data_IF_602041328214
#
_entry.id   IF_602041328214
#
_cell.length_a   1.000
_cell.length_b   1.000
_cell.length_c   1.000
_cell.angle_alpha   90.00
_cell.angle_beta   90.00
_cell.angle_gamma   90.00
#
_symmetry.space_group_name_H-M   'P 1'
#
loop_
_entity.id
_entity.type
_entity.pdbx_description
1 polymer ?
#
# COMPACT_ATOMS: atom_id res chain seq x y z
N UNK A 1 13.18 -3.34 21.01
CA UNK A 1 12.28 -4.69 21.62
C UNK A 1 10.83 -4.58 22.20
N UNK A 2 9.99 -5.00 21.26
CA UNK A 2 8.59 -4.47 21.56
C UNK A 2 8.83 -5.66 22.51
N UNK A 3 8.44 -5.42 24.03
CA UNK A 3 7.65 -6.80 24.42
C UNK A 3 6.98 -7.58 23.83
N UNK A 4 6.72 -8.46 23.39
CA UNK A 4 6.03 -9.98 23.07
C UNK A 4 4.78 -9.78 24.19
N UNK A 5 3.81 -9.38 23.97
CA UNK A 5 2.92 -9.36 24.95
C UNK A 5 1.88 -10.66 24.62
N UNK A 6 1.06 -11.55 25.49
CA UNK A 6 -0.32 -12.36 24.88
C UNK A 6 -1.14 -12.01 23.69
N UNK A 7 -1.23 -9.94 23.78
CA UNK A 7 -2.17 -9.83 22.96
C UNK A 7 -1.58 -9.82 21.55
N UNK A 8 -0.08 -9.57 21.59
CA UNK A 8 0.33 -9.61 20.25
C UNK A 8 0.34 -10.95 19.44
N UNK A 9 1.21 -11.99 19.59
CA UNK A 9 0.91 -13.35 19.78
C UNK A 9 -0.57 -13.94 19.13
N UNK A 10 -1.69 -13.72 19.81
CA UNK A 10 -2.78 -13.45 19.85
C UNK A 10 -3.25 -13.04 18.34
N UNK A 11 -2.91 -11.57 18.37
CA UNK A 11 -3.08 -10.93 17.06
C UNK A 11 -2.36 -11.34 16.02
N UNK A 12 -1.16 -11.77 15.78
CA UNK A 12 -0.41 -12.66 14.59
C UNK A 12 -0.81 -13.69 14.18
N UNK A 13 -1.27 -14.50 15.50
CA UNK A 13 -1.81 -16.09 15.20
C UNK A 13 -3.36 -15.77 13.99
N UNK A 14 -4.05 -14.60 14.41
CA UNK A 14 -5.31 -14.43 13.70
C UNK A 14 -4.89 -13.69 12.69
N UNK A 15 -3.47 -12.77 12.22
CA UNK A 15 -3.31 -12.80 11.09
C UNK A 15 -3.11 -13.71 9.67
N UNK A 16 -2.18 -14.70 10.51
CA UNK A 16 -1.97 -16.03 9.87
C UNK A 16 -3.03 -16.66 9.87
N UNK A 17 -4.11 -16.87 10.04
CA UNK A 17 -4.98 -17.74 9.62
C UNK A 17 -5.98 -17.11 8.62
N UNK A 18 -6.04 -15.55 8.95
CA UNK A 18 -6.68 -14.88 8.23
C UNK A 18 -6.34 -14.47 6.53
N UNK A 19 -4.71 -14.63 6.80
CA UNK A 19 -3.98 -14.84 5.59
C UNK A 19 -4.02 -16.01 4.64
N UNK A 20 -4.06 -16.74 5.53
CA UNK A 20 -4.21 -18.26 4.94
C UNK A 20 -5.66 -18.98 4.50
N UNK A 21 -6.13 -18.51 5.22
CA UNK A 21 -7.74 -18.47 4.58
C UNK A 21 -8.15 -17.47 3.05
N UNK A 22 -6.98 -16.23 2.96
CA UNK A 22 -7.75 -15.53 2.07
C UNK A 22 -7.05 -16.37 0.96
N UNK A 23 -5.51 -16.72 0.78
CA UNK A 23 -5.02 -17.50 0.02
C UNK A 23 -5.35 -18.13 -0.72
N UNK A 24 -6.44 -19.39 -0.03
CA UNK A 24 -7.01 -20.73 -0.35
C UNK A 24 -8.63 -20.78 -1.09
N UNK A 25 -8.90 -19.50 -0.68
CA UNK A 25 -10.10 -19.30 -0.55
C UNK A 25 -11.44 -20.06 0.26
N UNK A 26 -10.95 -21.13 0.55
CA UNK A 26 -11.86 -22.04 1.24
C UNK A 26 -10.68 -22.85 2.29
N UNK A 27 -10.85 -23.35 3.45
CA UNK A 27 -9.84 -24.29 3.92
C UNK A 27 -10.48 -24.98 5.74
N UNK A 28 -10.01 -26.05 5.42
CA UNK A 28 -10.57 -27.09 6.92
C UNK A 28 -9.72 -26.57 7.86
N UNK A 29 -10.58 -26.32 8.87
CA UNK A 29 -9.62 -26.24 10.52
C UNK A 29 -8.26 -26.74 10.22
N UNK A 30 -8.44 -27.82 9.91
CA UNK A 30 -6.93 -29.52 10.31
C UNK A 30 -5.75 -28.29 9.44
N UNK A 31 -6.29 -27.65 7.86
CA UNK A 31 -5.35 -27.55 7.38
C UNK A 31 -4.50 -26.31 7.66
N UNK A 32 -5.53 -25.21 8.34
CA UNK A 32 -5.21 -24.24 8.61
C UNK A 32 -4.42 -24.36 10.08
N UNK A 33 -4.15 -25.49 10.50
CA UNK A 33 -3.54 -26.05 11.94
C UNK A 33 -2.10 -26.14 11.15
N UNK A 34 -2.39 -27.16 10.23
CA UNK A 34 -0.94 -27.83 9.74
C UNK A 34 -0.16 -26.97 8.85
N UNK A 35 -0.50 -25.89 8.16
CA UNK A 35 -0.03 -24.96 7.33
C UNK A 35 0.17 -23.70 7.71
N UNK A 36 -0.26 -22.98 9.15
CA UNK A 36 -0.02 -22.25 10.00
C UNK A 36 0.91 -22.52 11.09
N UNK A 37 1.14 -23.60 11.49
CA UNK A 37 1.77 -24.60 12.67
C UNK A 37 0.87 -24.18 13.88
N UNK A 38 -0.14 -23.60 13.77
CA UNK A 38 -0.91 -23.23 15.42
C UNK A 38 -1.64 -24.73 15.02
N UNK A 39 -1.68 -24.64 16.97
CA UNK A 39 -2.27 -25.85 17.55
C UNK A 39 -3.78 -25.49 17.10
N UNK A 40 -4.55 -26.82 16.45
CA UNK A 40 -6.26 -27.16 16.18
C UNK A 40 -6.68 -26.42 17.12
N UNK A 41 -6.47 -26.27 18.60
CA UNK A 41 -7.47 -25.65 19.67
C UNK A 41 -7.37 -23.97 19.59
N UNK A 42 -5.96 -23.69 19.03
CA UNK A 42 -5.91 -22.22 18.89
C UNK A 42 -6.84 -22.07 17.40
N UNK A 43 -6.87 -22.66 16.38
CA UNK A 43 -7.04 -22.71 15.06
C UNK A 43 -8.60 -21.99 15.32
N UNK A 44 -9.02 -23.24 16.32
CA UNK A 44 -11.01 -23.32 16.40
C UNK A 44 -11.04 -22.21 17.14
N UNK A 45 -10.48 -21.89 18.18
CA UNK A 45 -10.80 -20.52 18.99
C UNK A 45 -11.04 -19.09 17.71
N UNK A 46 -9.86 -19.45 16.96
CA UNK A 46 -9.50 -17.83 15.95
C UNK A 46 -10.47 -17.93 15.18
N UNK A 47 -10.94 -18.85 14.19
CA UNK A 47 -12.12 -18.98 13.29
C UNK A 47 -13.32 -18.74 14.29
N UNK A 48 -13.38 -19.10 14.95
CA UNK A 48 -14.91 -19.09 15.74
C UNK A 48 -14.94 -17.43 16.49
N UNK A 49 -13.95 -16.57 16.13
CA UNK A 49 -14.12 -15.40 16.38
C UNK A 49 -14.12 -14.58 15.08
N UNK A 50 -13.53 -15.21 14.32
CA UNK A 50 -13.65 -14.93 12.95
C UNK A 50 -15.10 -15.02 12.35
N UNK A 51 -15.78 -15.94 12.72
CA UNK A 51 -17.24 -16.05 11.89
C UNK A 51 -18.05 -15.39 13.36
N UNK A 52 -17.94 -15.17 14.50
CA UNK A 52 -19.04 -14.34 15.10
C UNK A 52 -18.31 -13.09 15.66
N UNK A 53 -17.62 -12.49 14.05
CA UNK A 53 -17.30 -11.19 13.63
C UNK A 53 -18.05 -11.27 12.35
N UNK A 54 -18.74 -11.99 11.97
CA UNK A 54 -19.03 -11.95 10.21
C UNK A 54 -18.11 -11.81 9.18
N UNK A 55 -16.40 -12.00 10.00
CA UNK A 55 -15.84 -11.85 8.86
C UNK A 55 -15.35 -13.17 7.83
N UNK A 56 -15.61 -14.12 8.75
CA UNK A 56 -15.44 -15.49 7.83
C UNK A 56 -16.73 -16.03 7.95
N UNK A 57 -17.13 -16.91 7.15
CA UNK A 57 -17.80 -18.28 7.28
C UNK A 57 -17.45 -19.18 7.59
N UNK A 58 -18.49 -20.36 8.28
CA UNK A 58 -18.02 -22.13 8.04
C UNK A 58 -18.94 -23.01 7.76
N UNK A 59 -19.04 -23.45 6.34
CA UNK A 59 -20.09 -24.59 5.58
C UNK A 59 -19.46 -25.63 5.72
N UNK A 60 -20.71 -27.04 5.89
CA UNK A 60 -20.02 -28.29 5.46
C UNK A 60 -20.13 -28.64 3.97
N UNK A 61 -18.46 -29.16 3.83
CA UNK A 61 -18.16 -29.63 2.79
C UNK A 61 -19.17 -30.53 1.81
N UNK A 62 -19.32 -29.56 0.70
CA UNK A 62 -19.98 -30.80 -0.24
C UNK A 62 -19.82 -31.70 -1.43
N UNK A 63 -19.40 -32.36 -0.47
CA UNK A 63 -18.58 -33.05 -1.50
C UNK A 63 -19.08 -34.65 -1.82
N UNK A 64 -19.63 -34.97 -2.82
CA UNK A 64 -20.21 -36.61 -3.30
C UNK A 64 -19.22 -37.95 -2.83
N UNK A 65 -17.84 -37.05 -2.87
CA UNK A 65 -17.49 -38.75 -2.36
C UNK A 65 -17.15 -38.88 -0.91
N UNK A 66 -17.25 -40.18 -0.74
CA UNK A 66 -17.20 -41.12 0.75
C UNK A 66 -16.25 -40.82 1.48
N UNK A 67 -16.00 -39.32 2.48
CA UNK A 67 -15.07 -38.88 3.49
C UNK A 67 -16.06 -38.68 4.81
N UNK A 68 -15.17 -38.40 5.68
CA UNK A 68 -15.33 -37.79 7.04
C UNK A 68 -15.90 -36.14 6.46
N UNK A 69 -17.06 -35.84 6.54
CA UNK A 69 -17.35 -34.14 5.95
C UNK A 69 -16.38 -33.79 7.04
N UNK A 70 -15.45 -32.60 6.55
CA UNK A 70 -14.80 -31.75 7.18
C UNK A 70 -15.88 -29.99 6.75
N UNK A 71 -15.56 -29.46 7.81
CA UNK A 71 -16.49 -27.99 7.42
C UNK A 71 -14.73 -27.09 6.99
N UNK A 72 -15.56 -26.41 6.11
CA UNK A 72 -14.50 -25.86 5.57
C UNK A 72 -14.53 -24.36 5.74
N UNK A 73 -13.76 -23.39 6.54
CA UNK A 73 -14.08 -22.19 6.21
C UNK A 73 -13.52 -20.80 5.18
N UNK A 74 -13.98 -20.00 4.66
CA UNK A 74 -14.05 -18.92 3.66
C UNK A 74 -14.18 -17.21 4.33
N UNK A 75 -13.87 -16.50 3.96
CA UNK A 75 -13.75 -14.48 3.83
C UNK A 75 -15.10 -14.78 3.92
N UNK A 76 -15.98 -13.50 4.78
CA UNK A 76 -17.42 -13.51 4.02
C UNK A 76 -17.19 -12.22 3.36
N UNK A 77 -17.69 -11.90 2.20
CA UNK A 77 -17.54 -10.66 1.22
C UNK A 77 -18.27 -9.78 1.49
N UNK A 78 -19.77 -10.06 1.90
CA UNK A 78 -21.15 -9.47 1.85
C UNK A 78 -21.82 -8.64 2.83
N UNK A 79 -20.99 -9.29 4.27
CA UNK A 79 -21.57 -9.12 5.43
C UNK A 79 -20.81 -7.95 6.38
N UNK A 80 -19.32 -7.79 6.76
CA UNK A 80 -18.61 -6.55 6.99
C UNK A 80 -17.92 -5.91 5.84
N UNK A 81 -17.74 -4.90 5.89
CA UNK A 81 -16.58 -4.06 4.81
C UNK A 81 -15.80 -2.85 5.62
N UNK A 82 -15.23 -2.54 4.85
CA UNK A 82 -14.24 -1.52 5.46
C UNK A 82 -14.14 -0.35 4.25
N UNK A 83 -14.19 0.88 5.17
CA UNK A 83 -14.27 2.54 4.19
C UNK A 83 -13.12 2.79 4.09
N UNK A 84 -12.54 2.97 2.65
CA UNK A 84 -11.49 3.27 2.21
C UNK A 84 -11.35 4.77 1.88
N UNK A 85 -10.51 5.51 2.12
CA UNK A 85 -10.17 6.95 1.56
C UNK A 85 -8.83 7.01 1.26
N UNK A 86 -8.92 7.42 -0.07
CA UNK A 86 -7.54 7.47 -0.86
C UNK A 86 -7.58 9.35 -1.09
N UNK A 87 -6.66 9.74 -0.57
CA UNK A 87 -5.78 11.65 -0.46
C UNK A 87 -5.88 12.01 -1.43
N UNK A 88 -5.98 12.48 -2.82
CA UNK A 88 -5.08 13.07 -3.95
C UNK A 88 -5.42 14.84 -4.43
N UNK A 89 -4.58 14.90 -4.70
CA UNK A 89 -4.70 16.62 -5.23
C UNK A 89 -5.40 17.07 -5.73
N UNK A 90 -6.47 16.50 -6.25
CA UNK A 90 -7.58 17.40 -7.18
C UNK A 90 -8.91 16.26 -7.10
N UNK A 91 -9.05 15.53 -6.11
CA UNK A 91 -9.85 14.37 -5.79
C UNK A 91 -9.56 14.10 -4.58
N UNK A 92 -10.96 13.39 -3.74
CA UNK A 92 -10.54 12.21 -2.91
C UNK A 92 -11.33 11.42 -3.49
N UNK A 93 -11.08 9.80 -2.93
CA UNK A 93 -11.89 8.93 -3.86
C UNK A 93 -12.16 8.06 -2.54
N UNK A 94 -13.84 7.58 -2.52
CA UNK A 94 -14.05 7.00 -1.58
C UNK A 94 -14.38 5.72 -1.88
N UNK A 95 -13.96 4.45 -1.62
CA UNK A 95 -14.94 2.80 -1.53
C UNK A 95 -15.07 2.10 -0.67
N UNK A 96 -15.79 0.86 -0.67
CA UNK A 96 -16.10 0.34 0.26
C UNK A 96 -15.06 -1.48 -0.07
N UNK A 97 -14.02 -1.84 0.67
CA UNK A 97 -13.96 -2.86 0.62
C UNK A 97 -14.18 -3.72 1.05
N UNK A 98 -14.43 -4.93 0.75
CA UNK A 98 -15.15 -6.34 1.21
C UNK A 98 -13.69 -7.30 2.41
N UNK A 99 -14.35 -8.38 2.66
CA UNK A 99 -13.72 -8.99 3.90
C UNK A 99 -12.53 -9.55 2.95
N UNK A 100 -12.55 -10.22 1.95
CA UNK A 100 -11.97 -10.91 1.17
C UNK A 100 -11.00 -9.90 0.50
N UNK A 101 -10.69 -8.63 0.85
CA UNK A 101 -9.95 -7.66 0.26
C UNK A 101 -10.44 -7.20 -1.26
N UNK A 102 -11.09 -7.06 -1.92
CA UNK A 102 -11.83 -7.02 -2.88
C UNK A 102 -12.85 -5.74 -2.88
N UNK A 103 -12.15 -5.00 -3.89
CA UNK A 103 -13.08 -3.70 -3.63
C UNK A 103 -14.26 -3.63 -4.69
N UNK A 104 -15.50 -3.17 -3.75
CA UNK A 104 -16.67 -3.17 -4.39
C UNK A 104 -16.51 -1.82 -5.24
N UNK A 105 -16.96 -2.24 -6.64
CA UNK A 105 -17.32 -1.37 -7.53
C UNK A 105 -16.52 0.07 -7.22
N UNK A 106 -17.01 0.64 -8.46
CA UNK A 106 -16.18 2.04 -8.64
C UNK A 106 -16.05 3.43 -7.57
N UNK A 107 -14.63 3.67 -6.91
CA UNK A 107 -14.92 4.58 -6.42
C UNK A 107 -15.59 5.89 -6.48
N UNK A 108 -16.24 6.19 -5.49
CA UNK A 108 -16.59 7.68 -5.32
C UNK A 108 -16.35 8.42 -5.42
N UNK A 109 -15.97 9.60 -6.40
CA UNK A 109 -15.01 10.72 -6.70
C UNK A 109 -15.58 11.64 -6.62
N UNK A 110 -14.92 12.83 -5.20
CA UNK A 110 -15.36 14.41 -5.17
C UNK A 110 -13.58 14.88 -5.94
N UNK A 111 -14.60 15.90 -6.42
CA UNK A 111 -13.88 16.97 -7.00
C UNK A 111 -13.06 18.04 -5.85
N UNK A 112 -12.16 18.51 -5.60
CA UNK A 112 -11.59 19.42 -4.95
C UNK A 112 -11.72 21.21 -5.18
N UNK A 113 -12.84 21.78 -4.58
CA UNK A 113 -13.26 22.98 -4.37
C UNK A 113 -12.12 23.80 -3.55
N UNK A 114 -11.23 24.56 -4.82
CA UNK A 114 -10.13 25.69 -4.31
C UNK A 114 -10.65 26.86 -3.59
N UNK A 115 -12.00 26.84 -3.33
CA UNK A 115 -12.65 28.32 -2.32
C UNK A 115 -12.84 27.69 -1.11
N UNK A 116 -12.64 26.43 -0.54
CA UNK A 116 -13.24 25.61 0.35
C UNK A 116 -11.28 25.15 1.23
N UNK A 117 -11.33 25.21 2.41
CA UNK A 117 -10.42 24.52 3.51
C UNK A 117 -10.45 22.98 2.62
N UNK A 118 -9.36 21.99 2.97
CA UNK A 118 -8.74 20.86 2.66
C UNK A 118 -9.74 20.01 3.57
N UNK A 119 -10.10 20.65 4.99
CA UNK A 119 -10.74 19.48 6.07
C UNK A 119 -12.55 19.80 5.39
N UNK A 120 -12.96 21.00 4.87
CA UNK A 120 -13.96 20.94 4.30
C UNK A 120 -14.48 20.07 3.27
N UNK A 121 -13.59 19.87 2.13
CA UNK A 121 -13.29 19.24 1.00
C UNK A 121 -13.80 18.14 1.27
N UNK A 122 -13.00 17.35 2.51
CA UNK A 122 -12.66 16.01 3.22
C UNK A 122 -14.53 15.59 3.78
N UNK A 123 -14.76 16.68 4.42
CA UNK A 123 -16.32 16.40 5.17
C UNK A 123 -17.53 16.87 3.88
N UNK A 124 -17.44 17.05 3.11
CA UNK A 124 -18.25 16.85 2.10
C UNK A 124 -18.24 15.69 1.48
N UNK A 125 -17.01 15.45 1.18
CA UNK A 125 -16.73 14.39 0.19
C UNK A 125 -17.43 12.90 0.91
N UNK A 126 -17.02 13.11 2.37
CA UNK A 126 -17.40 11.89 2.92
C UNK A 126 -18.66 11.68 3.26
N UNK A 127 -19.42 13.06 3.68
CA UNK A 127 -21.07 13.28 3.97
C UNK A 127 -21.76 12.99 2.44
N UNK A 128 -21.44 13.12 1.19
CA UNK A 128 -22.22 12.58 -0.12
C UNK A 128 -22.11 11.15 -0.33
N UNK A 129 -20.59 10.77 0.28
CA UNK A 129 -20.60 9.51 0.05
C UNK A 129 -21.37 8.45 0.99
N UNK A 130 -21.34 9.10 2.22
CA UNK A 130 -22.03 8.34 2.82
C UNK A 130 -23.93 8.62 2.69
N UNK A 131 -24.16 10.19 2.21
CA UNK A 131 -25.73 10.17 1.88
C UNK A 131 -26.05 9.16 0.63
N UNK A 132 -24.98 8.86 -0.37
CA UNK A 132 -25.47 7.99 -1.51
C UNK A 132 -25.29 5.76 -1.14
N UNK A 133 -24.69 5.95 0.13
CA UNK A 133 -24.09 4.74 0.22
C UNK A 133 -24.59 4.21 1.93
N UNK A 134 -25.57 5.07 2.30
CA UNK A 134 -25.84 4.75 4.07
C UNK A 134 -26.15 3.58 4.42
N UNK A 135 -27.18 2.75 3.61
CA UNK A 135 -27.30 1.69 4.17
C UNK A 135 -26.34 0.66 4.57
N UNK A 136 -26.14 0.64 3.28
CA UNK A 136 -24.66 -0.81 3.18
C UNK A 136 -23.64 -0.42 3.93
N UNK A 137 -23.10 0.99 3.96
CA UNK A 137 -21.76 1.42 4.21
C UNK A 137 -21.53 1.39 6.00
N UNK A 138 -22.24 2.15 6.65
CA UNK A 138 -22.42 2.60 8.01
C UNK A 138 -22.86 1.42 9.16
N UNK A 139 -23.61 0.65 8.31
CA UNK A 139 -24.23 -0.44 9.32
C UNK A 139 -23.06 -2.25 9.42
N UNK A 140 -22.36 -1.74 8.46
CA UNK A 140 -21.88 -2.85 8.09
C UNK A 140 -19.96 -2.48 8.10
N UNK A 141 -19.72 -1.68 8.22
CA UNK A 141 -18.31 -0.82 8.22
C UNK A 141 -17.40 -1.45 9.26
N UNK A 142 -16.77 -2.31 9.67
CA UNK A 142 -16.07 -2.17 10.78
C UNK A 142 -14.43 -1.21 10.75
N UNK A 143 -14.50 -0.28 10.11
CA UNK A 143 -13.17 0.87 10.28
C UNK A 143 -13.46 1.20 8.96
N UNK A 144 -12.06 2.18 8.78
CA UNK A 144 -11.64 3.81 7.88
C UNK A 144 -10.39 3.37 7.68
N UNK A 145 -9.64 3.15 6.37
CA UNK A 145 -8.75 3.12 6.04
C UNK A 145 -8.52 4.17 5.23
N UNK A 146 -7.04 5.69 5.37
CA UNK A 146 -7.04 6.98 4.88
C UNK A 146 -5.91 6.78 4.30
N UNK A 147 -5.62 6.42 3.03
CA UNK A 147 -4.05 6.48 2.44
C UNK A 147 -4.09 7.79 2.36
N UNK A 148 -2.85 8.25 2.66
CA UNK A 148 -2.45 9.65 2.78
C UNK A 148 -1.05 9.67 1.88
N UNK A 149 -0.83 11.01 0.42
CA UNK A 149 0.41 11.24 0.03
C UNK A 149 1.51 11.95 0.73
N UNK A 150 2.31 11.17 1.87
CA UNK A 150 2.69 12.12 2.85
C UNK A 150 2.84 11.50 4.01
N UNK A 151 3.18 11.52 4.69
CA UNK A 151 3.70 10.82 6.11
C UNK A 151 2.75 11.61 7.27
N UNK A 152 2.31 10.62 8.12
CA UNK A 152 1.08 11.18 8.77
C UNK A 152 1.27 10.97 10.26
N UNK A 153 1.77 11.81 11.09
CA UNK A 153 1.85 11.69 12.56
C UNK A 153 0.62 12.07 13.37
N UNK A 154 0.17 11.06 14.27
CA UNK A 154 -1.04 10.75 14.90
C UNK A 154 -1.32 11.72 15.77
N UNK A 155 0.15 11.51 16.81
CA UNK A 155 0.50 12.62 18.07
C UNK A 155 -0.39 13.76 17.46
N UNK A 156 0.09 14.42 16.16
CA UNK A 156 -0.48 15.88 15.84
C UNK A 156 -1.62 16.06 15.43
N UNK A 157 -2.06 15.03 14.75
CA UNK A 157 -3.02 14.91 13.57
C UNK A 157 -2.52 15.74 12.87
N UNK A 158 -1.29 15.82 11.84
CA UNK A 158 -0.96 16.66 10.92
C UNK A 158 -0.21 15.48 9.40
N UNK A 159 -0.14 15.99 8.83
CA UNK A 159 0.41 15.43 7.59
C UNK A 159 1.77 16.32 7.37
N UNK A 160 2.80 15.67 7.29
CA UNK A 160 4.48 16.13 6.75
C UNK A 160 4.68 15.75 5.40
N UNK A 161 5.78 16.26 4.52
CA UNK A 161 6.57 15.76 3.63
C UNK A 161 5.40 15.66 2.07
N UNK A 162 3.94 15.75 2.38
CA UNK A 162 3.13 16.09 1.39
C UNK A 162 3.84 16.85 0.21
N UNK A 163 3.49 16.28 -1.39
CA UNK A 163 3.21 17.49 -1.91
C UNK A 163 2.13 18.31 -2.15
N UNK A 164 0.88 17.68 -1.53
CA UNK A 164 -0.15 18.82 -1.18
C UNK A 164 -0.25 19.68 0.02
N UNK A 165 0.27 20.86 -0.46
CA UNK A 165 0.35 22.25 0.79
C UNK A 165 -0.85 22.11 1.82
N UNK A 166 -1.42 21.98 1.25
CA UNK A 166 -3.08 22.03 1.81
C UNK A 166 -2.93 20.63 2.86
N UNK A 167 -2.45 19.81 2.78
CA UNK A 167 -3.25 18.74 3.69
C UNK A 167 -2.00 18.61 4.84
N UNK A 168 -1.12 19.65 4.70
CA UNK A 168 -0.09 19.89 5.77
C UNK A 168 -0.75 20.84 7.15
N UNK A 169 -1.85 21.21 6.66
CA UNK A 169 -2.46 22.27 7.74
C UNK A 169 -3.93 21.45 8.26
N UNK A 170 -3.93 20.19 7.39
CA UNK A 170 -5.17 20.13 7.56
C UNK A 170 -5.00 19.01 8.93
N UNK A 171 -6.52 18.08 9.53
CA UNK A 171 -6.39 17.36 11.03
C UNK A 171 -7.44 16.17 10.68
N UNK A 172 -6.68 15.66 9.80
CA UNK A 172 -7.88 14.55 9.35
C UNK A 172 -7.95 13.82 10.43
N UNK A 173 -7.76 13.06 11.69
CA UNK A 173 -8.61 12.35 12.36
C UNK A 173 -9.25 12.84 13.07
N UNK A 174 -9.28 14.63 13.21
CA UNK A 174 -10.09 15.35 13.87
C UNK A 174 -11.33 14.95 12.98
N UNK A 175 -11.21 15.50 11.47
CA UNK A 175 -12.31 15.98 10.70
C UNK A 175 -12.87 14.69 10.44
N UNK A 176 -12.74 13.22 10.71
CA UNK A 176 -13.47 12.09 10.17
C UNK A 176 -13.98 11.74 11.13
N UNK A 177 -13.52 11.73 12.59
CA UNK A 177 -13.71 11.21 13.86
C UNK A 177 -16.00 11.67 13.75
N UNK A 178 -16.15 12.34 13.33
CA UNK A 178 -17.67 12.95 13.85
C UNK A 178 -18.41 12.03 12.77
N UNK A 179 -18.07 11.41 11.65
CA UNK A 179 -18.44 10.73 10.86
C UNK A 179 -17.72 8.76 11.02
N UNK A 180 -17.21 8.79 11.74
CA UNK A 180 -16.61 7.58 12.11
C UNK A 180 -16.23 7.19 13.53
N UNK A 181 -17.13 7.61 14.62
CA UNK A 181 -16.89 7.45 15.86
C UNK A 181 -16.72 5.99 16.62
N UNK A 182 -17.32 5.03 15.65
CA UNK A 182 -17.65 4.16 16.37
C UNK A 182 -16.96 2.58 15.70
N UNK A 183 -15.99 3.13 14.51
CA UNK A 183 -15.03 2.37 13.79
C UNK A 183 -13.53 2.17 13.85
N UNK A 184 -12.35 1.62 13.76
CA UNK A 184 -11.68 1.69 13.52
C UNK A 184 -10.99 2.63 12.83
N UNK A 185 -10.53 4.02 12.50
CA UNK A 185 -9.70 4.63 11.92
C UNK A 185 -8.32 4.09 12.00
N UNK A 186 -7.60 4.03 10.46
CA UNK A 186 -6.37 4.03 10.27
C UNK A 186 -5.82 5.01 9.74
N UNK A 187 -4.77 5.69 9.70
CA UNK A 187 -4.63 7.11 8.72
C UNK A 187 -3.01 6.79 8.75
N UNK A 188 -2.89 6.42 7.38
CA UNK A 188 -1.34 6.23 7.31
C UNK A 188 -0.44 6.41 5.73
N UNK A 189 0.36 6.43 5.52
CA UNK A 189 0.98 7.29 4.03
C UNK A 189 1.01 5.81 3.26
N UNK A 190 0.71 6.23 2.17
CA UNK A 190 0.06 5.45 1.29
C UNK A 190 0.79 4.34 0.46
N UNK A 191 2.36 4.37 0.74
CA UNK A 191 3.65 3.28 0.38
C UNK A 191 3.63 2.50 1.26
N UNK A 192 2.99 2.86 2.11
CA UNK A 192 3.38 2.01 3.90
C UNK A 192 2.39 1.04 3.59
N UNK A 193 1.01 1.12 3.25
CA UNK A 193 0.01 0.23 3.12
C UNK A 193 0.42 -0.68 2.12
N UNK A 194 0.74 -0.04 0.58
CA UNK A 194 1.38 -1.03 -0.44
C UNK A 194 2.05 -1.52 0.42
N UNK A 195 3.15 -1.85 0.45
CA UNK A 195 4.35 -2.57 1.52
C UNK A 195 3.72 -3.42 2.12
N UNK A 196 2.59 -3.17 2.97
CA UNK A 196 1.71 -4.05 3.79
C UNK A 196 1.29 -5.49 3.46
N UNK A 197 0.82 -4.99 2.27
CA UNK A 197 0.18 -5.99 1.04
C UNK A 197 1.00 -6.56 0.69
N UNK A 198 1.69 -6.18 -0.24
CA UNK A 198 2.86 -6.97 -0.44
C UNK A 198 3.64 -7.89 0.09
N UNK A 199 4.04 -7.42 1.19
CA UNK A 199 4.51 -8.56 1.70
C UNK A 199 4.15 -9.29 2.90
N UNK A 200 2.75 -8.78 3.29
CA UNK A 200 1.81 -9.98 4.16
C UNK A 200 0.80 -10.82 3.56
N UNK A 201 0.81 -10.36 1.97
CA UNK A 201 0.18 -11.58 1.06
C UNK A 201 0.34 -11.52 -0.37
N UNK A 202 0.80 -10.71 -0.79
CA UNK A 202 1.42 -10.91 -2.43
C UNK A 202 2.09 -11.94 -2.23
N UNK A 203 3.55 -11.64 -2.20
CA UNK A 203 4.78 -12.07 -1.79
C UNK A 203 4.95 -13.33 -0.33
N UNK A 204 4.39 -13.14 0.85
CA UNK A 204 4.71 -13.55 1.81
C UNK A 204 5.80 -13.77 2.11
N UNK A 205 6.73 -12.13 1.94
CA UNK A 205 8.13 -12.04 2.63
C UNK A 205 8.04 -10.73 3.71
N UNK A 206 8.55 -11.51 4.15
CA UNK A 206 9.21 -10.87 5.31
C UNK A 206 10.70 -9.38 5.33
N UNK A 207 11.06 -9.30 4.31
CA UNK A 207 12.21 -8.51 3.88
C UNK A 207 12.00 -7.87 2.87
N UNK A 208 11.14 -7.04 2.79
CA UNK A 208 11.32 -6.50 1.71
C UNK A 208 11.38 -4.49 1.67
N UNK A 209 12.11 -3.91 0.43
CA UNK A 209 11.86 -2.55 0.06
C UNK A 209 11.47 -2.10 -0.92
N UNK A 210 9.73 -1.00 -0.47
CA UNK A 210 9.52 -1.16 -1.53
C UNK A 210 9.13 0.48 -2.03
N UNK A 211 9.44 0.55 -3.57
CA UNK A 211 10.28 2.02 -3.72
C UNK A 211 8.93 2.24 -4.41
N UNK A 212 8.57 3.60 -4.54
CA UNK A 212 7.75 4.51 -5.97
C UNK A 212 8.09 5.31 -5.97
N UNK A 213 8.68 5.46 -7.78
CA UNK A 213 8.95 6.24 -8.33
C UNK A 213 7.90 6.88 -9.23
N UNK A 214 6.89 8.07 -8.25
CA UNK A 214 5.60 8.62 -9.09
C UNK A 214 5.98 9.86 -9.59
N UNK A 215 5.50 11.03 -9.27
CA UNK A 215 5.24 12.18 -9.58
C UNK A 215 6.55 12.78 -8.38
N UNK A 216 6.63 11.75 -7.30
CA UNK A 216 7.46 12.00 -6.30
C UNK A 216 8.17 11.02 -5.80
N UNK A 217 8.96 11.11 -5.10
CA UNK A 217 9.69 9.55 -4.67
C UNK A 217 9.65 9.07 -3.33
N UNK A 218 9.00 8.07 -3.05
CA UNK A 218 8.87 7.25 -1.51
C UNK A 218 9.34 6.21 -1.74
N UNK A 219 9.13 5.57 -0.41
CA UNK A 219 9.86 4.45 -0.03
C UNK A 219 9.00 3.99 1.25
N UNK A 220 8.81 2.86 1.58
CA UNK A 220 8.71 1.76 2.80
C UNK A 220 9.35 0.45 2.83
N UNK A 221 9.49 0.06 4.09
CA UNK A 221 10.46 -0.76 4.33
C UNK A 221 9.18 -1.72 5.39
N UNK A 222 9.33 -2.81 4.38
CA UNK A 222 8.67 -4.19 5.81
C UNK A 222 9.70 -5.51 5.64
N UNK A 223 9.63 -5.20 7.39
CA UNK A 223 11.08 -5.91 7.80
C UNK A 223 10.64 -6.82 8.98
N UNK A 224 10.81 -7.80 8.68
CA UNK A 224 9.94 -9.33 10.48
C UNK A 224 8.90 -9.04 10.12
N UNK A 225 8.59 -9.06 9.04
CA UNK A 225 6.47 -9.23 8.76
C UNK A 225 5.87 -8.08 9.34
N UNK A 226 6.63 -7.00 9.16
CA UNK A 226 5.89 -5.67 9.94
C UNK A 226 6.21 -4.23 8.71
N UNK A 227 5.57 -3.21 8.91
CA UNK A 227 6.23 -2.39 8.00
C UNK A 227 6.80 -1.59 9.40
N UNK A 228 7.72 -1.10 8.98
CA UNK A 228 9.14 -0.70 9.83
C UNK A 228 8.77 0.69 10.34
N UNK A 229 8.89 0.30 11.87
CA UNK A 229 8.47 2.32 11.99
C UNK A 229 9.33 3.12 12.49
N UNK A 230 9.90 4.11 12.56
CA UNK A 230 10.54 4.88 12.62
C UNK A 230 10.47 5.93 13.73
N UNK A 231 11.91 6.44 14.47
CA UNK A 231 11.72 7.83 15.63
C UNK A 231 10.92 8.72 15.24
N UNK A 232 11.29 9.50 13.85
CA UNK A 232 10.27 10.89 13.22
C UNK A 232 10.15 10.75 11.80
N UNK A 233 9.37 9.02 11.62
CA UNK A 233 8.99 9.05 10.39
C UNK A 233 9.99 8.95 9.15
N UNK A 234 11.22 9.17 9.53
CA UNK A 234 11.97 9.71 8.15
C UNK A 234 12.52 8.25 7.51
N UNK A 235 12.49 6.81 7.90
CA UNK A 235 13.01 5.74 7.03
C UNK A 235 12.15 5.77 6.10
N UNK A 236 12.85 5.22 5.13
CA UNK A 236 12.36 5.16 3.66
C UNK A 236 12.09 6.33 2.82
N UNK A 237 12.60 7.97 3.20
CA UNK A 237 12.42 8.65 2.51
C UNK A 237 13.35 9.00 1.31
N UNK A 238 13.50 8.17 0.39
CA UNK A 238 14.56 8.00 -0.09
C UNK A 238 14.48 8.76 -1.25
N UNK A 239 13.43 9.77 -1.85
CA UNK A 239 13.18 10.74 -2.75
C UNK A 239 14.23 12.05 -2.04
N UNK A 240 14.37 12.00 -0.57
CA UNK A 240 15.04 12.85 0.17
C UNK A 240 16.52 12.62 -0.20
N UNK A 241 17.09 11.42 -0.62
CA UNK A 241 18.64 11.01 -0.53
C UNK A 241 19.11 12.07 -2.22
N UNK A 242 20.54 11.65 -1.96
CA UNK A 242 21.20 12.85 -2.86
C UNK A 242 21.90 11.56 -3.83
N UNK A 243 21.67 12.42 -4.98
CA UNK A 243 22.32 11.21 -6.29
C UNK A 243 23.89 11.75 -6.53
N UNK A 244 24.76 10.61 -6.85
CA UNK A 244 26.07 11.42 -7.13
C UNK A 244 26.18 12.88 -7.48
N UNK A 245 25.46 13.51 -8.40
CA UNK A 245 25.69 14.78 -8.64
C UNK A 245 25.47 15.83 -7.72
N UNK A 246 24.96 15.11 -6.58
CA UNK A 246 24.39 16.50 -5.79
C UNK A 246 22.56 16.52 -5.21
N UNK A 247 21.90 16.24 -6.70
CA UNK A 247 20.83 16.77 -6.80
C UNK A 247 20.09 15.52 -6.17
N UNK A 248 19.00 15.98 -5.10
CA UNK A 248 17.60 15.34 -4.43
C UNK A 248 17.13 13.66 -5.65
N UNK A 249 17.66 12.40 -5.34
CA UNK A 249 17.13 11.82 -6.15
C UNK A 249 15.32 12.10 -6.27
N UNK A 250 14.27 12.70 -5.42
CA UNK A 250 13.34 12.97 -6.57
C UNK A 250 13.58 14.07 -7.71
N UNK A 251 14.61 15.18 -7.33
CA UNK A 251 14.38 15.61 -8.06
C UNK A 251 14.99 15.22 -9.92
N UNK A 252 15.94 14.37 -9.41
CA UNK A 252 16.72 13.26 -10.41
C UNK A 252 16.26 12.32 -11.36
N UNK A 253 14.68 11.83 -10.98
CA UNK A 253 14.13 10.33 -11.19
C UNK A 253 12.83 10.71 -11.27
N UNK A 254 11.87 11.57 -10.46
CA UNK A 254 10.86 12.25 -10.35
C UNK A 254 9.78 12.54 -11.20
N UNK A 255 8.90 11.80 -11.43
CA UNK A 255 8.24 12.23 -12.82
C UNK A 255 7.90 13.75 -12.47
N UNK A 256 7.16 14.13 -11.92
CA UNK A 256 7.25 15.79 -11.61
C UNK A 256 8.36 16.48 -12.16
N UNK A 257 9.83 15.88 -12.28
CA UNK A 257 10.66 16.36 -12.49
C UNK A 257 11.00 16.41 -14.14
N UNK A 258 10.47 15.32 -15.08
CA UNK A 258 10.45 14.65 -16.06
C UNK A 258 9.52 15.59 -17.13
N UNK A 259 8.23 15.48 -16.27
CA UNK A 259 7.28 16.79 -16.92
C UNK A 259 7.54 17.87 -17.00
N UNK A 260 8.03 18.97 -15.87
CA UNK A 260 9.02 19.89 -15.81
C UNK A 260 9.69 20.26 -17.54
N UNK A 261 10.31 19.15 -17.52
CA UNK A 261 11.25 19.46 -19.18
C UNK A 261 10.47 19.61 -20.08
N UNK A 262 9.31 19.35 -20.04
CA UNK A 262 8.49 19.38 -21.11
C UNK A 262 7.58 20.72 -20.68
N UNK A 263 7.73 21.79 -20.22
CA UNK A 263 7.17 22.89 -19.88
C UNK A 263 6.63 24.00 -21.19
N UNK A 264 5.39 23.65 -21.53
CA UNK A 264 5.02 24.48 -22.35
C UNK A 264 5.38 26.15 -22.23
N UNK A 265 5.70 26.84 -23.55
CA UNK A 265 5.47 28.40 -23.26
C UNK A 265 4.75 29.25 -23.19
N UNK A 266 3.38 28.61 -22.41
CA UNK A 266 2.83 29.20 -21.86
C UNK A 266 3.27 29.10 -20.20
N UNK A 267 3.40 28.68 -19.95
CA UNK A 267 4.01 28.11 -18.37
C UNK A 267 3.47 27.06 -18.22
N UNK A 268 2.25 26.09 -19.11
CA UNK A 268 1.82 24.98 -18.25
C UNK A 268 2.99 23.61 -18.45
N UNK A 269 2.76 23.20 -17.30
CA UNK A 269 3.37 21.77 -16.94
C UNK A 269 2.65 20.66 -17.38
N UNK A 270 2.42 19.84 -19.13
CA UNK A 270 1.80 18.77 -19.23
C UNK A 270 2.27 17.14 -18.43
N UNK A 271 0.45 16.70 -18.30
CA UNK A 271 0.52 15.63 -17.68
C UNK A 271 1.75 14.45 -18.11
N UNK A 272 1.96 13.61 -17.17
CA UNK A 272 2.74 11.98 -17.73
C UNK A 272 1.73 11.54 -18.73
N UNK A 273 0.38 11.65 -18.48
CA UNK A 273 -0.09 10.48 -19.56
C UNK A 273 -0.24 11.16 -20.93
N UNK A 274 -0.23 12.50 -21.03
CA UNK A 274 -0.09 13.80 -22.22
C UNK A 274 1.73 13.58 -22.67
N UNK A 275 2.45 13.06 -21.76
CA UNK A 275 4.02 13.13 -22.31
C UNK A 275 4.20 11.58 -22.80
N UNK A 276 3.51 10.84 -22.30
CA UNK A 276 3.52 9.14 -22.88
C UNK A 276 2.69 9.15 -24.00
N UNK A 277 1.54 9.82 -24.23
CA UNK A 277 0.72 9.69 -25.80
C UNK A 277 1.46 10.95 -26.91
N UNK A 278 2.06 11.76 -26.70
CA UNK A 278 2.52 12.63 -27.67
C UNK A 278 4.32 12.94 -27.41
N UNK A 279 4.93 12.24 -26.51
CA UNK A 279 6.61 12.50 -26.62
C UNK A 279 7.39 11.39 -26.77
N UNK A 280 6.99 10.02 -27.12
CA UNK A 280 7.70 8.79 -26.62
C UNK A 280 8.97 9.12 -27.37
N UNK A 281 8.71 9.17 -28.91
CA UNK A 281 10.85 9.34 -29.41
C UNK A 281 11.61 10.89 -29.15
N UNK A 282 11.09 11.58 -28.09
CA UNK A 282 11.67 13.10 -27.89
C UNK A 282 13.03 12.42 -26.87
N UNK A 283 13.63 13.43 -27.71
CA UNK A 283 15.62 12.48 -27.14
C UNK A 283 15.76 13.42 -25.59
N UNK A 284 14.76 14.27 -25.35
CA UNK A 284 14.62 14.70 -23.80
C UNK A 284 14.13 13.59 -22.63
N UNK A 285 13.15 12.94 -23.24
CA UNK A 285 12.46 11.43 -22.84
C UNK A 285 13.47 10.94 -22.40
N UNK A 286 14.01 10.32 -23.35
CA UNK A 286 15.09 9.07 -23.74
C UNK A 286 16.37 9.43 -22.75
N UNK A 287 16.68 10.31 -23.07
CA UNK A 287 18.17 10.89 -22.19
C UNK A 287 17.69 11.05 -20.33
N UNK A 288 16.16 11.64 -20.00
CA UNK A 288 16.04 11.20 -18.79
C UNK A 288 16.47 10.09 -18.19
N UNK A 289 14.97 9.33 -18.94
CA UNK A 289 15.02 7.64 -18.88
C UNK A 289 16.38 6.91 -18.59
N UNK A 290 17.45 6.93 -19.40
CA UNK A 290 19.05 6.52 -19.91
C UNK A 290 19.59 7.34 -18.31
N UNK A 291 19.17 8.57 -17.86
CA UNK A 291 19.74 9.40 -16.36
C UNK A 291 19.33 8.67 -15.13
N UNK A 292 17.80 8.50 -15.31
CA UNK A 292 17.58 7.73 -14.02
C UNK A 292 17.75 6.39 -13.64
N UNK A 293 18.12 5.35 -14.53
CA UNK A 293 18.14 3.77 -14.27
C UNK A 293 19.80 3.74 -13.73
N UNK A 294 20.86 4.74 -13.66
CA UNK A 294 21.91 4.48 -13.19
C UNK A 294 22.12 5.20 -11.75
N UNK A 295 21.20 5.97 -11.43
CA UNK A 295 20.65 6.76 -10.31
C UNK A 295 20.12 6.17 -9.01
N UNK A 296 19.34 5.66 -9.75
CA UNK A 296 18.52 4.27 -9.29
C UNK A 296 18.82 2.79 -8.75
N UNK A 297 19.71 2.01 -9.68
CA UNK A 297 20.22 1.46 -9.27
C UNK A 297 21.57 1.81 -8.11
N UNK A 298 22.20 3.01 -8.44
CA UNK A 298 23.30 3.40 -6.55
C UNK A 298 22.43 3.34 -5.86
N UNK A 299 21.03 3.94 -5.98
CA UNK A 299 20.32 4.16 -4.72
C UNK A 299 20.31 2.43 -4.41
N UNK A 300 19.45 1.77 -4.83
CA UNK A 300 19.40 0.14 -4.56
C UNK A 300 20.31 -0.35 -3.86
N UNK A 301 21.33 -0.29 -4.73
CA UNK A 301 22.78 -0.91 -4.33
C UNK A 301 23.39 -0.15 -2.82
N UNK A 302 23.00 1.18 -2.67
CA UNK A 302 22.96 1.31 -1.11
C UNK A 302 22.11 0.65 -0.31
N UNK A 303 21.08 0.79 -0.78
CA UNK A 303 19.84 -0.05 0.06
C UNK A 303 20.28 -0.99 0.41
N UNK A 304 20.37 -1.86 -0.17
CA UNK A 304 20.65 -3.26 -0.38
C UNK A 304 22.53 -3.57 1.09
N UNK A 305 23.47 -2.41 0.57
CA UNK A 305 24.26 -2.99 1.90
C UNK A 305 23.72 -2.24 3.19
N UNK A 306 22.75 -1.52 3.34
CA UNK A 306 22.32 -0.76 4.45
C UNK A 306 21.06 -1.65 5.04
N UNK A 307 20.15 -2.22 4.40
CA UNK A 307 19.03 -2.91 4.88
C UNK A 307 18.65 -4.49 4.53
N UNK A 308 19.36 -4.89 3.86
CA UNK A 308 20.08 -6.42 3.05
C UNK A 308 18.44 -6.74 2.79
N UNK A 309 17.40 -6.77 1.94
CA UNK A 309 16.07 -6.81 1.76
C UNK A 309 16.49 -8.03 0.91
N UNK A 310 15.76 -9.23 0.97
CA UNK A 310 15.64 -10.02 0.20
C UNK A 310 14.70 -10.11 -1.08
N UNK A 311 13.95 -8.91 -1.35
CA UNK A 311 13.05 -8.22 -2.24
C UNK A 311 13.57 -6.88 -2.42
N UNK A 312 13.39 -6.39 -3.20
CA UNK A 312 13.54 -4.56 -3.85
C UNK A 312 11.77 -4.63 -4.92
N UNK A 313 11.20 -3.94 -4.29
CA UNK A 313 9.61 -3.93 -5.05
C UNK A 313 9.96 -2.79 -5.90
N UNK A 314 9.76 -2.10 -7.20
CA UNK A 314 9.74 -0.96 -7.92
C UNK A 314 8.36 -0.69 -8.26
N UNK A 315 7.73 0.18 -7.79
CA UNK A 315 6.25 0.94 -9.06
C UNK A 315 6.87 2.35 -9.43
N UNK A 316 6.51 2.10 -10.92
CA UNK A 316 6.47 3.29 -11.46
C UNK A 316 6.26 2.94 -13.10
N UNK A 317 5.19 4.36 -13.52
CA UNK A 317 4.71 4.48 -14.71
C UNK A 317 5.80 4.44 -16.15
N UNK A 318 6.59 5.00 -15.54
CA UNK A 318 8.02 4.51 -16.48
C UNK A 318 8.54 3.16 -17.55
N UNK A 319 7.85 2.17 -17.11
CA UNK A 319 6.91 1.03 -18.06
C UNK A 319 6.52 1.48 -18.95
N UNK A 320 5.35 1.97 -18.76
CA UNK A 320 4.58 2.85 -19.55
C UNK A 320 5.27 3.47 -21.14
N UNK A 321 6.17 4.08 -20.43
CA UNK A 321 7.02 5.11 -21.56
C UNK A 321 8.28 3.75 -22.49
N UNK A 322 8.90 2.53 -21.27
CA UNK A 322 9.51 1.71 -22.15
C UNK A 322 9.61 0.59 -21.06
N UNK A 323 8.58 -0.28 -21.35
CA UNK A 323 8.63 -1.59 -20.81
C UNK A 323 10.01 -2.50 -20.38
N UNK A 324 10.89 -2.32 -21.07
CA UNK A 324 12.49 -2.71 -20.68
C UNK A 324 13.02 -1.97 -19.07
N UNK A 325 12.07 -1.12 -18.77
CA UNK A 325 12.55 -0.04 -17.72
C UNK A 325 12.95 -0.62 -16.78
N UNK A 326 12.47 -1.65 -15.82
CA UNK A 326 12.76 -2.27 -14.77
C UNK A 326 13.82 -3.48 -15.40
N UNK A 327 13.80 -4.38 -16.35
CA UNK A 327 15.11 -5.16 -16.63
C UNK A 327 16.42 -4.44 -16.54
N UNK A 328 16.29 -3.39 -17.43
CA UNK A 328 17.70 -2.40 -17.61
C UNK A 328 18.34 -1.97 -16.17
N UNK A 329 16.78 -1.21 -15.26
CA UNK A 329 17.12 -1.22 -13.95
C UNK A 329 17.94 -2.18 -13.06
N UNK A 330 17.39 -3.82 -13.42
CA UNK A 330 18.30 -4.57 -12.72
C UNK A 330 19.52 -4.97 -12.97
N UNK A 331 19.39 -5.22 -14.50
CA UNK A 331 20.91 -4.83 -14.85
C UNK A 331 21.98 -4.23 -14.64
N UNK A 332 21.68 -2.94 -14.48
CA UNK A 332 22.09 -1.94 -13.86
C UNK A 332 22.84 -1.79 -12.08
N UNK A 333 21.87 -2.43 -11.69
CA UNK A 333 21.63 -2.71 -9.75
C UNK A 333 22.90 -3.87 -10.10
N UNK A 334 22.69 -4.60 -10.63
CA UNK A 334 23.19 -6.07 -10.68
C UNK A 334 24.74 -6.48 -10.79
N UNK A 335 25.06 -5.40 -12.39
CA UNK A 335 26.42 -4.59 -12.32
C UNK A 335 27.00 -3.96 -11.36
N UNK A 336 26.56 -3.00 -10.02
CA UNK A 336 26.94 -2.72 -9.12
C UNK A 336 27.65 -3.55 -8.15
N UNK A 337 27.01 -4.90 -8.05
CA UNK A 337 26.69 -5.82 -6.76
C UNK A 337 28.02 -6.62 -7.45
N UNK A 338 27.53 -7.11 -8.46
CA UNK A 338 28.80 -8.61 -8.59
C UNK A 338 30.21 -8.40 -9.02
N UNK A 339 30.83 -7.67 -9.07
CA UNK A 339 32.43 -7.14 -8.96
C UNK A 339 32.60 -7.66 -7.60
N UNK A 340 31.42 -7.19 -6.61
CA UNK A 340 32.20 -7.38 -4.84
C UNK A 340 32.06 -9.17 -4.79
N UNK A 341 31.46 -9.78 -5.13
CA UNK A 341 31.12 -11.38 -5.22
C UNK A 341 30.16 -11.48 -4.14
N UNK A 342 29.25 -11.11 -4.66
CA UNK A 342 27.80 -11.24 -3.73
C UNK A 342 27.33 -12.53 -4.78
N UNK A 343 27.12 -13.89 -4.15
CA UNK A 343 26.85 -14.96 -4.70
C UNK A 343 25.33 -14.98 -4.22
N UNK A 344 24.47 -14.41 -3.52
CA UNK A 344 23.01 -13.85 -3.46
C UNK A 344 22.66 -12.58 -3.84
N UNK A 345 22.00 -12.24 -4.29
CA UNK A 345 21.14 -10.51 -4.68
C UNK A 345 19.80 -10.46 -3.94
N UNK A 346 19.01 -9.08 -3.86
CA UNK A 346 18.00 -8.96 -3.44
C UNK A 346 17.51 -9.22 -5.25
N UNK A 347 15.89 -9.83 -5.03
CA UNK A 347 15.68 -10.03 -6.43
C UNK A 347 14.92 -8.22 -6.97
N UNK A 348 15.25 -7.85 -7.99
CA UNK A 348 14.33 -6.53 -8.17
C UNK A 348 13.06 -6.59 -9.24
N UNK A 349 11.79 -6.35 -8.73
CA UNK A 349 10.79 -6.82 -9.07
C UNK A 349 9.92 -5.69 -9.36
N UNK A 350 9.41 -5.58 -10.23
CA UNK A 350 8.15 -4.80 -10.43
C UNK A 350 6.99 -5.02 -9.05
N UNK A 351 6.00 -4.09 -9.19
CA UNK A 351 5.05 -4.07 -7.89
C UNK A 351 4.55 -5.63 -8.24
N UNK A 352 3.72 -6.12 -7.68
CA UNK A 352 2.52 -7.16 -7.65
C UNK A 352 0.93 -7.07 -8.25
N UNK A 353 0.37 -5.92 -7.77
CA UNK A 353 -0.51 -4.73 -8.62
C UNK A 353 -0.77 -3.45 -8.57
N UNK A 354 -1.60 -3.29 -9.20
CA UNK A 354 -1.13 -1.75 -9.62
C UNK A 354 -1.10 -1.03 -7.90
N UNK A 355 -0.69 0.40 -7.41
CA UNK A 355 -0.38 0.85 -6.60
C UNK A 355 -1.60 1.13 -5.94
N UNK A 356 -2.92 1.96 -6.12
CA UNK A 356 -3.88 1.91 -5.50
C UNK A 356 -4.34 0.83 -4.85
N UNK A 357 -4.61 -0.43 -5.75
CA UNK A 357 -5.44 -1.42 -5.23
C UNK A 357 -4.52 -2.01 -3.76
N UNK A 358 -3.52 -1.81 -4.09
CA UNK A 358 -2.22 -2.39 -2.61
C UNK A 358 -2.12 -1.49 -2.21
N UNK A 359 -2.56 -0.43 -1.78
CA UNK A 359 -2.56 0.42 -0.51
C UNK A 359 -3.92 0.31 -0.02
N UNK A 360 -5.02 0.57 -0.52
CA UNK A 360 -6.18 -0.35 -0.29
C UNK A 360 -6.62 -1.10 0.31
N UNK A 361 -5.89 -2.21 0.12
CA UNK A 361 -5.60 -3.85 0.73
C UNK A 361 -4.94 -3.31 1.87
N UNK A 362 -3.93 -2.81 1.84
CA UNK A 362 -2.91 -2.89 2.92
C UNK A 362 -3.57 -2.07 4.32
N UNK A 363 -4.33 -0.84 3.72
CA UNK A 363 -5.04 -0.15 4.48
C UNK A 363 -6.17 -1.14 5.49
N UNK A 364 -6.50 -1.95 4.60
CA UNK A 364 -8.19 -2.61 5.13
C UNK A 364 -7.23 -4.31 5.98
N UNK A 365 -5.41 -4.38 5.88
CA UNK A 365 -5.22 -5.41 6.41
C UNK A 365 -4.83 -4.16 7.67
N UNK A 366 -4.44 -3.41 7.88
CA UNK A 366 -4.36 -2.69 8.84
C UNK A 366 -5.28 -1.91 9.89
N UNK A 367 -6.87 -2.51 9.33
CA UNK A 367 -7.59 -2.24 10.00
C UNK A 367 -8.01 -3.95 10.80
N UNK A 368 -7.96 -4.79 10.24
CA UNK A 368 -8.13 -6.32 10.93
C UNK A 368 -6.58 -6.34 12.15
N UNK A 369 -5.98 -5.10 11.60
CA UNK A 369 -4.34 -5.57 13.05
C UNK A 369 -4.89 -4.41 14.45
N UNK A 370 -6.19 -4.18 14.60
CA UNK A 370 -6.40 -2.62 15.55
C UNK A 370 -7.74 -4.09 16.21
#
# INVERSE_FOLDING_TARGET
MQLITQKNIKLQNMMKVFQEIYHQGSISRQMLSSKTGISLMTVGKIVDQLVRCDIASEEKEDTSKVGRKGNIVSLSPDHKKMVLIDLEQHDFRIGLLQMDLKLENDFYQHRYDHNQSYEENLRNAVASFLRERLEDAMSSAIGVGVCVPGTYYEEWDQVLHSRIPELSSAKLKATLLPFFSDQILSIDEDVRYAVQFEGSLALQEDHIFYARIGEGVSSAIFYNGHVLDSAYSYAGKIGRMYTKSGKMIEEAVGIGSLCRLFTKPDGSVPSFEEIAANHQDDPRLIAYLEQAIPELALLFANVTWLLDPKTILVETPYTELDPQFIDKLREAYEALLLPRRVDILPELLPNTEDFRTACCKGAGLAILER
#
